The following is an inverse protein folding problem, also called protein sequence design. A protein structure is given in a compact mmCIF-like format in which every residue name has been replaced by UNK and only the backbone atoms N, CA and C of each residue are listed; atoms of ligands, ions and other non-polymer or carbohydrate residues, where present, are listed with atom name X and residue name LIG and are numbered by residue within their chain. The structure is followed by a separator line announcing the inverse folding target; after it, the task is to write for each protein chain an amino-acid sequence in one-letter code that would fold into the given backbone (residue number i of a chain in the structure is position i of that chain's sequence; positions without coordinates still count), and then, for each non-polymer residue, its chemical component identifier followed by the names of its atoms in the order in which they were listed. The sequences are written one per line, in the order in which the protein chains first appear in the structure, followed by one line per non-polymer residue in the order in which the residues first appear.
data_IF_722298543472
#
_entry.id   IF_722298543472
#
_cell.length_a   1.000
_cell.length_b   1.000
_cell.length_c   1.000
_cell.angle_alpha   90.00
_cell.angle_beta   90.00
_cell.angle_gamma   90.00
#
_symmetry.space_group_name_H-M   'P 1'
#
loop_
_entity.id
_entity.type
_entity.pdbx_description
1 polymer ?
#
# COMPACT_ATOMS: atom_id res chain seq x y z
N UNK A 1 36.34 -23.77 39.09
CA UNK A 1 35.02 -23.94 38.98
C UNK A 1 34.51 -21.98 38.97
N UNK A 2 34.29 -21.73 37.72
CA UNK A 2 34.07 -20.20 38.01
C UNK A 2 32.91 -19.58 36.60
N UNK A 3 31.24 -19.77 36.27
CA UNK A 3 30.71 -19.28 35.76
C UNK A 3 30.56 -18.66 34.87
N UNK A 4 30.15 -19.79 33.74
CA UNK A 4 29.02 -19.39 32.31
C UNK A 4 28.11 -18.21 32.78
N UNK A 5 28.21 -16.89 32.74
CA UNK A 5 26.83 -15.67 32.36
C UNK A 5 26.05 -16.05 31.33
N UNK A 6 25.12 -16.49 31.40
CA UNK A 6 24.05 -16.67 30.38
C UNK A 6 23.02 -15.69 30.33
N UNK A 7 23.37 -14.58 30.24
CA UNK A 7 22.59 -13.32 29.67
C UNK A 7 21.47 -13.55 28.88
N UNK A 8 20.06 -13.76 29.40
CA UNK A 8 18.76 -13.88 28.44
C UNK A 8 18.69 -13.13 27.98
N UNK A 9 18.78 -13.15 26.33
CA UNK A 9 17.73 -12.14 25.80
C UNK A 9 16.76 -11.58 26.29
N UNK A 10 16.26 -10.52 26.46
CA UNK A 10 14.99 -10.20 26.80
C UNK A 10 14.81 -9.63 25.58
N UNK A 11 13.85 -10.49 25.35
CA UNK A 11 12.49 -9.96 24.12
C UNK A 11 11.76 -8.89 24.55
N UNK A 12 12.39 -7.81 23.48
CA UNK A 12 11.57 -6.45 24.06
C UNK A 12 10.14 -6.58 23.51
N UNK A 13 9.08 -7.30 24.05
CA UNK A 13 7.58 -7.00 23.63
C UNK A 13 6.77 -6.07 22.88
N UNK A 14 7.88 -4.94 22.15
CA UNK A 14 7.44 -3.62 21.56
C UNK A 14 6.41 -3.57 20.50
N UNK A 15 6.57 -4.96 19.82
CA UNK A 15 5.68 -4.96 18.82
C UNK A 15 4.52 -5.55 18.49
N UNK A 16 3.20 -5.22 19.40
CA UNK A 16 2.22 -5.67 19.53
C UNK A 16 1.76 -3.95 18.99
N UNK A 17 1.59 -3.24 19.95
CA UNK A 17 1.43 -2.11 19.59
C UNK A 17 1.17 -1.19 18.60
N UNK A 18 2.75 -1.37 17.31
CA UNK A 18 2.90 -0.72 15.94
C UNK A 18 2.53 -1.80 15.42
N UNK A 19 2.36 -2.90 15.56
CA UNK A 19 1.26 -4.17 14.56
C UNK A 19 -0.23 -3.89 14.34
N UNK A 20 -0.58 -3.34 15.68
CA UNK A 20 -2.11 -3.10 16.03
C UNK A 20 -2.53 -1.68 14.78
N UNK A 21 -1.81 -0.63 15.40
CA UNK A 21 -1.49 0.48 14.82
C UNK A 21 -1.80 0.46 13.37
N UNK A 22 -0.58 -0.08 12.57
CA UNK A 22 -0.70 -0.51 11.00
C UNK A 22 -2.04 -1.04 10.85
N UNK A 23 -2.56 -2.36 11.08
CA UNK A 23 -3.58 -2.51 10.83
C UNK A 23 -4.71 -1.79 10.93
N UNK A 24 -4.64 -0.90 11.69
CA UNK A 24 -6.40 0.01 11.70
C UNK A 24 -6.36 1.47 10.76
N UNK A 25 -4.59 1.42 10.41
CA UNK A 25 -4.30 2.77 9.78
C UNK A 25 -4.95 2.41 8.24
N UNK A 26 -4.73 0.75 7.95
CA UNK A 26 -4.76 0.11 6.56
C UNK A 26 -6.26 0.22 6.36
N UNK A 27 -6.96 -0.06 7.41
CA UNK A 27 -8.47 -0.04 7.45
C UNK A 27 -8.74 0.92 7.24
N UNK A 28 -8.41 2.10 7.95
CA UNK A 28 -8.98 3.67 7.24
C UNK A 28 -8.82 3.88 6.00
N UNK A 29 -7.08 3.76 5.11
CA UNK A 29 -6.72 3.91 4.09
C UNK A 29 -8.08 3.04 3.10
N UNK A 30 -8.04 1.85 3.25
CA UNK A 30 -9.26 0.91 2.86
C UNK A 30 -10.52 1.61 2.22
N UNK A 31 -11.15 2.25 3.06
CA UNK A 31 -12.57 3.03 3.39
C UNK A 31 -12.65 4.20 2.79
N UNK A 32 -11.47 4.80 3.03
CA UNK A 32 -10.82 6.43 1.70
C UNK A 32 -10.99 5.78 0.58
N UNK A 33 -10.19 4.55 0.40
CA UNK A 33 -10.07 4.28 -1.21
C UNK A 33 -11.91 3.78 -1.59
N UNK A 34 -12.63 2.97 -0.58
CA UNK A 34 -13.93 2.68 -1.29
C UNK A 34 -14.52 4.04 -1.26
N UNK A 35 -14.25 4.73 -0.96
CA UNK A 35 -15.40 6.41 -0.71
C UNK A 35 -15.10 6.99 -1.78
N UNK A 36 -13.80 7.08 -2.40
CA UNK A 36 -13.35 8.02 -3.23
C UNK A 36 -13.19 7.18 -4.68
N UNK A 37 -12.58 6.00 -4.85
CA UNK A 37 -12.99 4.90 -5.87
C UNK A 37 -13.14 3.77 -6.09
N UNK A 38 -14.69 4.39 -7.29
CA UNK A 38 -15.44 2.99 -7.52
C UNK A 38 -15.40 2.45 -8.62
N UNK A 39 -16.29 1.66 -8.60
CA UNK A 39 -16.40 0.69 -10.06
C UNK A 39 -16.37 -0.94 -10.09
N UNK A 40 -16.99 -1.91 -10.71
CA UNK A 40 -17.28 -3.16 -10.82
C UNK A 40 -15.78 -3.46 -11.47
N UNK A 41 -15.15 -2.90 -12.55
CA UNK A 41 -13.72 -3.20 -13.06
C UNK A 41 -12.66 -2.31 -12.21
N UNK A 42 -12.88 -2.21 -11.37
CA UNK A 42 -11.54 -1.56 -10.34
C UNK A 42 -11.17 -2.23 -9.12
N UNK A 43 -9.75 -2.80 -9.69
CA UNK A 43 -8.96 -3.63 -8.27
C UNK A 43 -8.57 -2.07 -7.60
N UNK A 44 -8.23 -1.94 -6.23
CA UNK A 44 -7.52 -1.32 -5.74
C UNK A 44 -6.43 -2.41 -5.07
N UNK A 45 -5.24 -1.85 -4.52
CA UNK A 45 -4.17 -2.71 -3.62
C UNK A 45 -3.98 -1.55 -2.80
N UNK A 46 -3.58 -1.77 -1.43
CA UNK A 46 -3.02 -1.28 -0.64
C UNK A 46 -1.52 -1.59 0.22
N UNK A 47 -0.56 -0.30 0.19
CA UNK A 47 0.32 -1.03 0.45
C UNK A 47 1.26 0.27 1.71
N UNK A 48 1.72 -0.20 2.46
CA UNK A 48 2.51 1.12 2.89
C UNK A 48 4.49 1.00 3.20
N UNK A 49 5.01 1.63 3.25
CA UNK A 49 6.65 2.29 3.17
C UNK A 49 7.08 2.85 4.39
N UNK A 50 8.16 2.44 4.44
CA UNK A 50 8.35 3.85 5.88
C UNK A 50 9.59 5.11 5.16
N UNK A 51 9.22 6.19 5.27
CA UNK A 51 10.43 6.83 4.60
C UNK A 51 11.35 7.14 5.55
N UNK A 52 12.03 6.58 5.66
CA UNK A 52 13.60 6.18 6.87
C UNK A 52 14.72 7.61 5.93
N UNK A 53 14.81 7.91 4.75
CA UNK A 53 15.93 7.90 4.22
C UNK A 53 15.77 9.53 3.22
N UNK A 54 14.81 9.68 2.65
CA UNK A 54 14.14 11.24 2.20
C UNK A 54 13.97 10.66 1.03
N UNK A 55 12.90 9.77 0.11
CA UNK A 55 12.45 9.63 -0.89
C UNK A 55 11.31 10.86 -1.05
N UNK A 56 11.56 11.42 -2.44
CA UNK A 56 10.87 13.01 -2.00
C UNK A 56 9.13 12.91 -2.10
N UNK A 57 9.13 11.50 -2.64
CA UNK A 57 7.60 11.11 -3.35
C UNK A 57 6.97 10.73 -1.79
N UNK A 58 7.67 10.65 -0.38
CA UNK A 58 6.74 10.43 0.79
C UNK A 58 7.32 11.35 1.90
N UNK A 59 6.09 11.45 2.49
CA UNK A 59 6.63 12.62 4.49
C UNK A 59 7.45 11.57 4.95
N UNK A 60 7.91 12.22 5.94
CA UNK A 60 8.75 11.55 6.81
C UNK A 60 7.92 10.48 7.62
N UNK A 61 8.65 9.46 7.75
CA UNK A 61 7.29 8.21 8.74
C UNK A 61 6.87 7.37 7.13
N UNK A 62 5.79 6.95 7.91
CA UNK A 62 5.21 6.00 7.22
C UNK A 62 4.01 6.46 6.09
N UNK A 63 3.87 6.15 4.62
CA UNK A 63 3.13 6.61 3.79
C UNK A 63 2.53 5.34 3.07
N UNK A 64 1.31 5.64 2.79
CA UNK A 64 0.25 4.54 2.43
C UNK A 64 0.24 4.97 1.05
N UNK A 65 -0.18 3.72 0.24
CA UNK A 65 -0.02 4.15 -1.66
C UNK A 65 -0.95 3.14 -1.62
N UNK A 66 -2.04 3.48 -2.15
CA UNK A 66 -3.29 2.72 -3.16
C UNK A 66 -3.16 2.58 -4.83
N UNK A 67 -2.62 1.40 -5.29
CA UNK A 67 -2.83 1.34 -6.45
C UNK A 67 -3.94 1.08 -6.75
N UNK A 68 -4.36 1.44 -8.27
CA UNK A 68 -5.75 1.21 -8.86
C UNK A 68 -5.50 0.85 -10.06
N UNK A 69 -6.23 -0.49 -9.98
CA UNK A 69 -6.32 -1.16 -11.55
C UNK A 69 -7.19 -1.33 -12.41
N UNK A 70 -7.55 -1.08 -13.93
CA UNK A 70 -8.46 -1.25 -14.09
C UNK A 70 -8.65 -2.81 -15.20
N UNK A 71 -9.97 -3.22 -15.12
CA UNK A 71 -9.93 -4.08 -15.52
C UNK A 71 -9.99 -3.76 -17.32
N UNK A 72 -9.21 -4.45 -18.15
CA UNK A 72 -9.16 -4.19 -19.58
C UNK A 72 -9.30 -5.09 -19.91
N UNK A 73 -9.85 -5.61 -21.28
CA UNK A 73 -10.56 -6.54 -21.88
C UNK A 73 -9.34 -6.21 -23.45
N UNK A 74 -8.17 -7.30 -23.46
CA UNK A 74 -7.61 -7.05 -24.85
C UNK A 74 -7.91 -8.29 -26.03
N UNK A 75 -7.47 -7.61 -27.42
CA UNK A 75 -7.64 -8.84 -27.89
C UNK A 75 -6.26 -8.71 -28.30
N UNK A 76 -6.06 -10.14 -28.26
CA UNK A 76 -4.57 -10.54 -29.06
C UNK A 76 -4.85 -11.59 -29.71
N UNK A 77 -3.77 -12.14 -30.68
CA UNK A 77 -3.28 -12.53 -31.18
C UNK A 77 -2.79 -14.08 -30.76
N UNK A 78 -3.38 -15.07 -31.07
CA UNK A 78 -3.09 -16.28 -30.48
C UNK A 78 -2.49 -17.35 -31.48
N UNK A 79 -2.04 -16.91 -32.60
CA UNK A 79 -1.44 -17.83 -33.88
C UNK A 79 -2.33 -18.12 -34.93
N UNK A 80 -1.73 -19.39 -34.78
CA UNK A 80 -2.69 -20.42 -35.45
C UNK A 80 -3.76 -21.16 -34.74
N UNK A 81 -4.21 -21.07 -33.78
CA UNK A 81 -5.85 -20.86 -33.08
C UNK A 81 -6.92 -19.48 -33.47
N UNK A 82 -6.08 -18.66 -33.91
CA UNK A 82 -6.87 -17.67 -34.36
C UNK A 82 -6.91 -16.55 -33.47
N UNK A 83 -7.92 -15.26 -33.21
CA UNK A 83 -8.02 -14.18 -32.34
C UNK A 83 -8.75 -14.19 -30.89
N UNK A 84 -8.35 -14.07 -30.15
CA UNK A 84 -8.89 -14.66 -29.01
C UNK A 84 -8.78 -13.11 -27.66
N UNK A 85 -10.13 -13.09 -27.09
CA UNK A 85 -9.88 -12.34 -26.07
C UNK A 85 -9.31 -13.11 -24.54
N UNK A 86 -8.55 -11.97 -24.48
CA UNK A 86 -7.60 -12.07 -22.82
C UNK A 86 -8.18 -10.51 -21.70
N UNK A 87 -8.44 -10.89 -20.31
CA UNK A 87 -8.94 -9.92 -19.52
C UNK A 87 -7.23 -9.58 -18.74
N UNK A 88 -6.67 -8.74 -18.64
CA UNK A 88 -5.73 -8.13 -17.79
C UNK A 88 -5.79 -7.34 -16.90
N UNK A 89 -5.31 -6.90 -15.92
CA UNK A 89 -5.39 -5.60 -15.25
C UNK A 89 -4.51 -4.51 -15.39
N UNK A 90 -4.64 -3.59 -15.56
CA UNK A 90 -3.67 -2.41 -15.47
C UNK A 90 -3.83 -1.25 -14.96
N UNK A 91 -2.67 -0.97 -14.19
CA UNK A 91 -2.57 0.30 -13.38
C UNK A 91 -2.96 1.60 -14.03
N UNK A 92 -3.87 2.21 -13.57
CA UNK A 92 -4.26 3.27 -13.89
C UNK A 92 -3.96 4.48 -13.03
N UNK A 93 -4.09 4.43 -11.78
CA UNK A 93 -3.65 5.49 -11.31
C UNK A 93 -2.90 5.21 -9.71
N UNK A 94 -2.25 5.73 -8.87
CA UNK A 94 -1.73 5.66 -7.97
C UNK A 94 -2.31 6.92 -7.03
N UNK A 95 -2.62 6.20 -5.62
CA UNK A 95 -3.04 7.40 -4.75
C UNK A 95 -1.70 7.54 -3.34
N UNK A 96 -1.73 8.15 -2.78
CA UNK A 96 -0.76 8.11 -1.56
C UNK A 96 -1.80 9.05 -0.33
N UNK A 97 -1.18 8.72 0.92
CA UNK A 97 -1.16 9.76 2.39
C UNK A 97 -0.55 9.22 2.88
N UNK A 98 0.29 10.06 4.15
CA UNK A 98 1.11 10.30 4.84
C UNK A 98 0.40 9.64 5.96
N UNK A 99 1.09 8.84 7.32
CA UNK A 99 0.31 8.77 7.88
C UNK A 99 -0.32 10.30 8.78
N UNK A 100 0.44 11.03 9.28
CA UNK A 100 0.28 12.26 9.42
C UNK A 100 -1.16 13.05 9.02
N UNK A 101 -0.84 12.92 7.63
CA UNK A 101 -2.25 13.00 7.39
C UNK A 101 -3.63 12.59 7.29
N UNK A 102 -3.40 11.19 7.15
CA UNK A 102 -4.25 10.44 7.76
C UNK A 102 -5.00 10.49 9.26
N UNK A 103 -4.24 11.07 10.15
CA UNK A 103 -4.43 11.12 11.47
C UNK A 103 -5.09 12.53 11.64
N UNK A 104 -4.49 13.38 10.70
CA UNK A 104 -5.40 14.79 10.40
C UNK A 104 -6.66 14.60 9.46
N UNK A 105 -6.90 13.00 9.67
CA UNK A 105 -8.61 12.97 8.68
C UNK A 105 -8.31 13.78 6.61
N UNK A 106 -7.43 13.58 6.26
CA UNK A 106 -7.02 14.40 5.38
C UNK A 106 -7.30 12.78 4.44
N UNK A 107 -7.52 13.33 3.27
CA UNK A 107 -7.82 12.28 2.47
C UNK A 107 -6.85 11.86 1.18
N UNK A 108 -7.14 10.77 -0.24
CA UNK A 108 -6.08 10.24 -0.96
C UNK A 108 -5.53 11.36 -1.85
N UNK A 109 -4.35 11.20 -1.88
CA UNK A 109 -3.63 12.78 -2.91
C UNK A 109 -2.85 12.15 -4.30
N UNK A 110 -3.12 12.06 -5.16
CA UNK A 110 -2.63 11.73 -6.50
C UNK A 110 -1.24 12.30 -6.64
N UNK A 111 -0.99 13.55 -5.89
CA UNK A 111 -0.12 14.58 -6.55
C UNK A 111 1.47 14.04 -5.35
N UNK A 112 1.97 12.92 -4.71
CA UNK A 112 2.81 12.78 -3.87
C UNK A 112 4.03 13.17 -4.67
N UNK A 113 3.96 13.07 -6.14
CA UNK A 113 5.16 13.14 -6.97
C UNK A 113 4.53 13.68 -8.14
N UNK A 114 4.92 14.73 -8.23
CA UNK A 114 5.17 15.96 -9.22
C UNK A 114 6.42 15.80 -9.73
N UNK A 115 6.56 15.33 -10.91
CA UNK A 115 8.29 15.60 -11.11
C UNK A 115 8.39 17.10 -11.19
#
# INVERSE_FOLDING_TARGET
MKTLLLTLLALSSTSGLALADTATEMKKVRLLADAKISGSDVKKEISSFENTDGNPCAAEGRTYVVTVSLRKSKMEDRGAEGIGQTRAWEEFNVYYVSQTDLVKGAGLSDTLCQE
#
